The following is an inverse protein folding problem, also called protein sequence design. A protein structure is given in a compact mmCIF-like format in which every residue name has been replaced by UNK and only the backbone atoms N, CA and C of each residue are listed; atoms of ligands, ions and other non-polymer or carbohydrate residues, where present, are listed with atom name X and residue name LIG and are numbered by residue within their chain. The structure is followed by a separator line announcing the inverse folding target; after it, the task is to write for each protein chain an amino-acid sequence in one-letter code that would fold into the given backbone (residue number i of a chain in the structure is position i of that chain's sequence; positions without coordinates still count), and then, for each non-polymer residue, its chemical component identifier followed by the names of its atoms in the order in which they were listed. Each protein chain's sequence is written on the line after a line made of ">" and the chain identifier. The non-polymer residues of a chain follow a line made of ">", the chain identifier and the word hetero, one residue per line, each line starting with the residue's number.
data_IF_154709857687
#
_entry.id   IF_154709857687
#
_cell.length_a   1.000
_cell.length_b   1.000
_cell.length_c   1.000
_cell.angle_alpha   90.00
_cell.angle_beta   90.00
_cell.angle_gamma   90.00
#
_symmetry.space_group_name_H-M   'P 1'
#
loop_
_entity.id
_entity.type
_entity.pdbx_description
1 polymer ?
#
# COMPACT_ATOMS: atom_id res chain seq x y z
N UNK A 1 -60.62 -44.06 5.73
CA UNK A 1 -60.00 -43.05 6.99
C UNK A 1 -58.30 -42.91 6.98
N UNK A 2 -57.33 -42.39 6.48
CA UNK A 2 -55.89 -41.95 6.01
C UNK A 2 -55.63 -41.47 7.31
N UNK A 3 -53.99 -41.35 6.99
CA UNK A 3 -52.79 -41.13 8.21
C UNK A 3 -52.38 -41.55 8.74
N UNK A 4 -51.34 -42.46 7.88
CA UNK A 4 -50.06 -42.92 8.59
C UNK A 4 -49.32 -43.57 7.60
N UNK A 5 -48.94 -42.38 6.48
CA UNK A 5 -47.73 -42.40 5.78
C UNK A 5 -47.08 -41.37 4.59
N UNK A 6 -47.42 -40.32 5.57
CA UNK A 6 -46.77 -39.40 4.59
C UNK A 6 -45.73 -38.50 5.68
N UNK A 7 -45.03 -39.22 6.54
CA UNK A 7 -44.28 -38.38 7.15
C UNK A 7 -43.10 -38.52 7.11
N UNK A 8 -42.34 -39.40 6.24
CA UNK A 8 -41.10 -39.77 5.28
C UNK A 8 -40.21 -39.53 4.34
N UNK A 9 -40.66 -38.69 3.79
CA UNK A 9 -40.03 -38.16 2.47
C UNK A 9 -40.28 -36.79 2.30
N UNK A 10 -39.54 -35.81 3.13
CA UNK A 10 -39.81 -34.51 2.93
C UNK A 10 -38.40 -33.88 3.91
N UNK A 11 -36.99 -34.53 4.08
CA UNK A 11 -35.91 -33.71 4.74
C UNK A 11 -34.51 -34.36 4.53
N UNK A 12 -34.48 -34.75 3.25
CA UNK A 12 -32.85 -34.77 2.62
C UNK A 12 -32.79 -34.55 1.37
N UNK A 13 -33.34 -32.89 1.00
CA UNK A 13 -33.25 -32.33 -0.38
C UNK A 13 -32.79 -30.94 0.06
N UNK A 14 -32.16 -30.37 1.10
CA UNK A 14 -31.79 -28.90 1.01
C UNK A 14 -30.54 -29.19 0.82
N UNK A 15 -29.27 -28.59 0.00
CA UNK A 15 -28.29 -27.78 0.19
C UNK A 15 -27.22 -28.23 0.54
N UNK A 16 -26.51 -28.80 -0.66
CA UNK A 16 -25.17 -28.31 -1.27
C UNK A 16 -25.03 -28.15 -2.66
N UNK A 17 -25.49 -27.18 -2.95
CA UNK A 17 -24.74 -26.38 -4.28
C UNK A 17 -23.51 -25.69 -3.11
N UNK A 18 -22.44 -26.73 -3.96
CA UNK A 18 -21.00 -26.17 -4.12
C UNK A 18 -21.12 -25.34 -4.88
N UNK A 19 -21.62 -23.96 -4.85
CA UNK A 19 -20.55 -23.25 -6.13
C UNK A 19 -19.27 -23.19 -5.82
N UNK A 20 -19.04 -23.95 -7.06
CA UNK A 20 -17.13 -23.08 -7.25
C UNK A 20 -17.75 -22.04 -8.06
N UNK A 21 -18.02 -21.16 -7.21
CA UNK A 21 -17.07 -19.93 -7.58
C UNK A 21 -15.56 -19.88 -7.80
N UNK A 22 -15.90 -20.17 -9.49
CA UNK A 22 -14.60 -19.81 -10.57
C UNK A 22 -13.72 -18.48 -9.74
N UNK A 23 -12.97 -18.61 -9.13
CA UNK A 23 -11.89 -17.63 -8.66
C UNK A 23 -12.09 -16.88 -9.93
N UNK A 24 -11.83 -15.96 -10.18
CA UNK A 24 -11.70 -14.90 -11.25
C UNK A 24 -10.26 -14.72 -10.83
N UNK A 25 -9.72 -15.33 -11.24
CA UNK A 25 -7.70 -14.86 -10.76
C UNK A 25 -8.18 -13.14 -11.50
N UNK A 26 -7.83 -12.15 -10.19
CA UNK A 26 -7.97 -10.93 -10.54
C UNK A 26 -6.91 -10.66 -12.21
N UNK A 27 -7.34 -10.66 -12.98
CA UNK A 27 -6.89 -10.41 -14.48
C UNK A 27 -6.39 -9.10 -14.60
N UNK A 28 -4.93 -8.89 -14.32
CA UNK A 28 -4.23 -7.38 -14.29
C UNK A 28 -4.76 -6.44 -15.44
N UNK A 29 -4.98 -5.61 -15.03
CA UNK A 29 -5.65 -4.56 -16.01
C UNK A 29 -4.13 -4.34 -17.02
N UNK A 30 -4.86 -4.17 -18.16
CA UNK A 30 -3.82 -3.79 -19.51
C UNK A 30 -2.68 -3.17 -19.42
N UNK A 31 -2.73 -1.76 -18.78
CA UNK A 31 -1.88 -0.87 -18.39
C UNK A 31 -0.83 -1.57 -17.45
N UNK A 32 -1.46 -2.67 -16.58
CA UNK A 32 0.01 -3.01 -15.75
C UNK A 32 0.88 -4.01 -16.71
N UNK A 33 0.57 -4.70 -17.58
CA UNK A 33 1.48 -5.35 -18.26
C UNK A 33 1.77 -4.81 -19.78
N UNK A 34 1.52 -3.84 -20.20
CA UNK A 34 2.04 -2.76 -20.86
C UNK A 34 2.95 -1.48 -20.15
N UNK A 35 3.22 -1.23 -18.60
CA UNK A 35 3.72 -0.70 -18.40
C UNK A 35 5.47 -0.88 -18.68
N UNK A 36 6.04 0.39 -18.48
CA UNK A 36 7.57 0.35 -18.60
C UNK A 36 8.72 0.96 -17.61
N UNK A 37 7.45 2.15 -16.75
CA UNK A 37 8.09 2.77 -15.77
C UNK A 37 7.23 2.76 -14.25
N UNK A 38 8.30 2.65 -13.38
CA UNK A 38 7.24 2.74 -11.89
C UNK A 38 8.03 3.46 -11.27
N UNK A 39 7.22 4.27 -10.31
CA UNK A 39 8.02 4.83 -9.09
C UNK A 39 7.20 3.93 -7.67
N UNK A 40 8.57 3.53 -6.53
CA UNK A 40 7.67 3.41 -5.53
C UNK A 40 7.64 4.08 -4.19
N UNK A 41 6.50 3.97 -3.56
CA UNK A 41 6.50 5.63 -2.64
C UNK A 41 6.03 4.61 -1.23
N UNK A 42 6.16 5.40 -0.36
CA UNK A 42 5.54 4.76 1.14
C UNK A 42 4.28 5.23 1.24
N UNK A 43 3.29 4.36 1.34
CA UNK A 43 1.91 4.59 1.83
C UNK A 43 1.51 6.12 2.69
N UNK A 44 1.37 7.01 1.69
CA UNK A 44 1.04 8.10 3.15
C UNK A 44 0.25 8.72 4.27
N UNK A 45 -0.42 6.89 4.70
CA UNK A 45 -0.63 6.78 5.77
C UNK A 45 -0.30 5.84 6.31
N UNK A 46 1.20 5.66 6.08
CA UNK A 46 1.83 5.07 7.25
C UNK A 46 2.05 5.77 7.75
N UNK A 47 2.19 5.33 9.66
CA UNK A 47 2.87 5.81 10.39
C UNK A 47 4.61 5.39 10.72
N UNK A 48 5.00 6.14 11.05
CA UNK A 48 6.72 6.19 11.54
C UNK A 48 6.50 5.15 12.80
N UNK A 49 7.48 3.96 13.01
CA UNK A 49 7.93 3.24 13.93
C UNK A 49 8.47 4.45 14.94
N UNK A 50 7.83 4.11 16.31
CA UNK A 50 8.91 4.60 17.06
C UNK A 50 10.31 4.24 17.63
N UNK A 51 10.14 2.83 17.56
CA UNK A 51 11.60 1.83 17.38
C UNK A 51 12.15 1.70 16.44
N UNK A 52 11.65 1.58 15.19
CA UNK A 52 12.47 1.69 14.26
C UNK A 52 11.83 2.66 12.92
N UNK A 53 12.37 3.98 13.09
CA UNK A 53 11.64 5.13 12.47
C UNK A 53 12.28 5.10 10.56
N UNK A 54 13.19 4.39 10.36
CA UNK A 54 13.59 4.12 9.01
C UNK A 54 12.78 2.83 8.73
N UNK A 55 11.87 2.19 8.73
CA UNK A 55 11.66 0.67 8.21
C UNK A 55 10.88 0.91 7.14
N UNK A 56 10.27 1.83 6.64
CA UNK A 56 9.74 2.45 5.74
C UNK A 56 10.59 2.74 4.43
N UNK A 57 11.33 3.30 4.81
CA UNK A 57 12.77 3.99 3.67
C UNK A 57 13.56 2.84 3.42
N UNK A 58 13.36 1.96 4.52
CA UNK A 58 14.21 0.58 3.75
C UNK A 58 13.54 -0.30 3.27
N UNK A 59 12.28 -0.28 3.26
CA UNK A 59 11.43 -1.44 2.79
C UNK A 59 11.33 -0.67 1.61
N UNK A 60 11.51 0.60 1.23
CA UNK A 60 10.85 1.33 -0.43
C UNK A 60 12.77 0.98 -0.66
N UNK A 61 13.43 1.02 -0.16
CA UNK A 61 14.80 0.73 -1.19
C UNK A 61 15.47 -0.62 -1.48
N UNK A 62 14.94 -1.65 -0.34
CA UNK A 62 14.79 -3.29 -0.56
C UNK A 62 14.23 -3.27 -2.16
N UNK A 63 12.31 -2.75 -2.34
CA UNK A 63 11.93 -2.82 -3.25
C UNK A 63 12.07 -2.38 -4.73
N UNK A 64 12.68 -0.93 -4.25
CA UNK A 64 13.56 -0.57 -5.42
C UNK A 64 14.58 -1.20 -6.06
N UNK A 65 15.46 -1.44 -5.60
CA UNK A 65 16.53 -2.94 -5.71
C UNK A 65 16.10 -4.24 -6.29
N UNK A 66 15.10 -4.92 -5.84
CA UNK A 66 14.20 -6.14 -6.17
C UNK A 66 13.76 -5.49 -7.45
N UNK A 67 13.20 -4.76 -7.43
CA UNK A 67 12.58 -4.16 -9.02
C UNK A 67 14.01 -3.60 -10.08
N UNK A 68 14.83 -3.05 -9.38
CA UNK A 68 15.97 -2.96 -10.60
C UNK A 68 16.48 -4.36 -10.56
N UNK A 69 16.47 -5.29 -9.98
CA UNK A 69 17.27 -6.69 -10.20
C UNK A 69 16.89 -7.34 -11.17
N UNK A 70 15.01 -7.50 -10.78
CA UNK A 70 14.35 -7.80 -11.73
C UNK A 70 14.25 -7.35 -13.45
N UNK A 71 14.68 -5.66 -13.30
CA UNK A 71 14.95 -5.40 -15.05
C UNK A 71 13.68 -5.26 -16.10
N UNK A 72 12.50 -5.71 -15.19
CA UNK A 72 11.07 -5.23 -15.98
C UNK A 72 10.71 -3.86 -16.31
N UNK A 73 11.20 -2.88 -15.47
CA UNK A 73 10.69 -1.86 -15.09
C UNK A 73 12.02 -0.84 -15.27
N UNK A 74 11.93 0.24 -16.05
CA UNK A 74 12.47 1.55 -15.08
C UNK A 74 11.79 2.22 -13.93
N UNK A 75 12.73 2.75 -12.89
CA UNK A 75 12.31 2.85 -11.19
C UNK A 75 12.87 3.92 -11.75
N UNK A 76 11.41 5.27 -11.29
CA UNK A 76 11.94 6.39 -11.17
C UNK A 76 11.87 7.07 -10.05
N UNK A 77 12.41 7.42 -9.21
CA UNK A 77 12.98 8.21 -8.06
C UNK A 77 12.20 9.29 -7.57
N UNK A 78 12.03 10.36 -8.54
CA UNK A 78 11.30 11.36 -9.09
C UNK A 78 9.72 11.38 -8.77
N UNK A 79 8.97 10.09 -9.33
CA UNK A 79 7.81 9.91 -8.68
C UNK A 79 7.11 10.51 -10.06
N UNK A 80 7.42 11.23 -11.21
CA UNK A 80 6.81 11.70 -12.23
C UNK A 80 7.24 10.96 -13.57
N UNK A 81 5.92 11.02 -14.22
CA UNK A 81 5.38 10.70 -15.45
C UNK A 81 5.83 8.79 -15.26
N UNK A 82 5.20 8.49 -14.58
CA UNK A 82 5.55 6.71 -14.12
C UNK A 82 4.09 5.96 -14.48
N UNK A 83 3.97 4.80 -15.10
CA UNK A 83 2.90 4.13 -15.86
C UNK A 83 2.01 3.72 -14.57
N UNK A 84 3.24 3.29 -13.84
CA UNK A 84 3.06 2.86 -12.01
C UNK A 84 3.46 3.01 -11.22
N UNK A 85 2.13 3.03 -10.02
CA UNK A 85 2.61 3.86 -8.54
C UNK A 85 2.70 2.51 -7.53
N UNK A 86 3.81 2.26 -7.11
CA UNK A 86 3.58 1.09 -6.24
C UNK A 86 3.80 1.84 -4.67
N UNK A 87 2.67 1.77 -4.21
CA UNK A 87 2.75 2.23 -2.35
C UNK A 87 3.00 0.93 -1.82
N UNK A 88 4.18 1.13 -0.80
CA UNK A 88 4.21 0.23 0.16
C UNK A 88 4.03 0.54 1.71
N UNK A 89 3.74 -0.34 2.40
CA UNK A 89 4.01 -0.01 4.07
C UNK A 89 4.60 -0.99 4.88
N UNK A 90 5.49 -1.01 5.43
CA UNK A 90 6.32 -2.24 6.41
C UNK A 90 5.41 -2.31 7.24
N UNK A 91 4.73 -3.79 7.77
CA UNK A 91 4.48 -3.72 9.17
C UNK A 91 5.07 -4.25 10.09
N UNK A 92 5.08 -3.88 11.51
CA UNK A 92 4.87 -3.92 12.46
C UNK A 92 5.81 -5.01 13.52
N UNK A 93 5.09 -6.19 12.78
CA UNK A 93 4.64 -7.37 13.53
C UNK A 93 4.05 -7.31 14.81
N UNK A 94 3.66 -6.23 15.68
CA UNK A 94 3.03 -6.17 16.87
C UNK A 94 2.19 -4.52 16.83
N UNK A 95 0.87 -4.44 17.33
CA UNK A 95 0.57 -3.17 17.31
C UNK A 95 0.75 -2.13 18.40
N UNK A 96 2.03 -1.40 17.39
CA UNK A 96 2.63 -0.49 18.19
C UNK A 96 2.10 0.57 17.94
N UNK A 97 2.46 2.13 18.47
CA UNK A 97 2.52 3.53 18.48
C UNK A 97 3.24 3.77 17.58
N UNK A 98 2.44 4.48 16.74
CA UNK A 98 3.30 5.12 15.29
C UNK A 98 2.99 6.69 15.11
N UNK A 99 3.82 7.32 14.53
CA UNK A 99 3.48 8.88 14.25
C UNK A 99 3.26 8.76 12.99
N UNK A 100 2.20 9.91 12.44
CA UNK A 100 1.30 10.21 11.11
C UNK A 100 2.82 11.21 10.61
N UNK A 101 2.92 10.80 9.64
CA UNK A 101 4.16 11.58 8.99
C UNK A 101 3.92 11.89 7.71
N UNK A 102 3.02 13.02 6.96
CA UNK A 102 2.72 13.22 5.36
C UNK A 102 3.88 13.56 4.53
N UNK A 103 5.20 13.67 5.31
CA UNK A 103 6.38 14.17 4.12
C UNK A 103 7.31 12.68 4.11
N UNK A 104 6.83 11.44 4.45
CA UNK A 104 7.67 10.05 4.43
C UNK A 104 8.17 9.90 2.72
N UNK A 105 7.48 10.77 1.91
CA UNK A 105 8.35 10.65 -0.11
C UNK A 105 8.72 11.62 -0.10
N UNK A 106 9.21 12.99 0.69
CA UNK A 106 9.88 13.83 -0.08
C UNK A 106 11.12 14.16 0.25
N UNK A 107 11.49 13.92 -1.22
CA UNK A 107 13.46 14.20 -0.95
C UNK A 107 14.03 15.79 0.31
N UNK A 108 15.13 14.70 1.03
CA UNK A 108 15.78 15.60 1.94
C UNK A 108 16.03 16.86 1.26
N UNK A 109 15.43 18.08 1.66
CA UNK A 109 16.31 19.19 1.39
C UNK A 109 14.66 19.97 0.08
N UNK A 110 13.70 19.12 0.28
CA UNK A 110 12.32 20.01 -1.09
C UNK A 110 11.68 20.72 0.44
N UNK A 111 11.95 22.18 0.01
CA UNK A 111 11.08 23.46 0.41
C UNK A 111 9.76 23.08 -0.37
N UNK A 112 9.02 22.64 0.75
CA UNK A 112 7.41 23.17 0.06
C UNK A 112 7.07 24.40 0.14
N UNK A 113 6.57 25.21 -0.62
CA UNK A 113 6.70 26.56 -0.78
C UNK A 113 5.42 26.91 0.18
N UNK A 114 4.44 25.90 0.60
CA UNK A 114 3.38 26.16 1.19
C UNK A 114 3.70 25.89 2.99
N UNK A 115 5.13 25.90 3.40
CA UNK A 115 5.32 25.91 5.07
C UNK A 115 6.47 26.50 5.09
N UNK A 116 5.87 27.79 5.54
CA UNK A 116 6.72 28.28 6.07
C UNK A 116 7.08 27.91 7.41
N UNK A 117 7.95 27.17 7.69
CA UNK A 117 8.26 26.90 8.91
C UNK A 117 10.25 25.99 8.97
N UNK A 118 11.25 27.37 9.05
CA UNK A 118 12.33 26.93 9.70
C UNK A 118 12.11 26.03 10.79
N UNK A 119 12.23 24.84 11.18
CA UNK A 119 12.53 24.64 12.00
C UNK A 119 13.77 24.51 12.88
N UNK A 120 14.75 25.42 13.07
CA UNK A 120 15.89 25.48 14.13
C UNK A 120 15.52 25.52 15.25
N UNK A 121 15.89 24.19 15.68
CA UNK A 121 15.44 23.98 16.95
C UNK A 121 16.37 24.39 18.29
N UNK A 122 15.84 25.49 19.04
CA UNK A 122 16.14 26.55 20.15
C UNK A 122 15.43 26.35 21.41
N UNK A 123 15.33 25.39 22.40
CA UNK A 123 14.31 24.94 23.08
C UNK A 123 14.93 26.50 24.59
N UNK A 124 14.42 27.28 25.21
CA UNK A 124 14.31 27.90 26.43
C UNK A 124 12.98 28.90 26.55
N UNK A 125 12.38 28.61 27.54
CA UNK A 125 12.07 29.96 28.56
C UNK A 125 10.20 29.80 28.47
N UNK A 126 10.05 30.19 29.12
CA UNK A 126 8.22 30.06 29.57
C UNK A 126 7.76 31.61 29.06
N UNK A 127 6.16 31.68 28.96
CA UNK A 127 5.36 33.41 28.53
C UNK A 127 5.24 34.30 29.23
N UNK A 128 4.42 35.33 28.96
CA UNK A 128 3.36 35.04 28.40
C UNK A 128 2.74 35.80 27.33
N UNK A 129 1.77 35.83 26.71
CA UNK A 129 0.46 36.97 26.09
C UNK A 129 0.78 37.50 24.60
N UNK A 130 -0.03 37.37 23.79
CA UNK A 130 -0.91 38.30 23.26
C UNK A 130 -1.79 37.96 22.06
N UNK A 131 -3.19 37.82 22.04
CA UNK A 131 -4.11 37.44 21.40
C UNK A 131 -3.68 37.56 20.38
N UNK A 132 -3.92 36.39 18.53
CA UNK A 132 -4.21 37.11 17.57
C UNK A 132 -4.90 35.62 17.13
N UNK A 133 -6.00 36.05 15.79
CA UNK A 133 -6.74 35.07 15.83
C UNK A 133 -6.39 33.38 14.93
N UNK A 134 -7.00 32.30 15.64
CA UNK A 134 -6.40 30.81 15.27
C UNK A 134 -6.62 30.87 13.43
N UNK A 135 -6.18 31.09 12.63
CA UNK A 135 -5.26 30.08 11.46
C UNK A 135 -5.08 28.49 12.26
N UNK A 136 -5.92 27.58 11.68
CA UNK A 136 -5.37 25.83 11.99
C UNK A 136 -4.81 25.67 11.24
N UNK A 137 -3.11 26.12 11.99
CA UNK A 137 -1.86 25.77 11.59
C UNK A 137 -2.03 24.18 11.93
N UNK A 138 -1.99 23.16 11.17
CA UNK A 138 -1.55 21.89 11.92
C UNK A 138 -0.26 21.42 12.12
N UNK A 139 -0.57 21.40 13.79
CA UNK A 139 0.69 21.61 14.48
C UNK A 139 0.96 19.53 13.96
N UNK A 140 1.88 19.02 13.62
CA UNK A 140 2.14 17.84 14.31
C UNK A 140 1.90 17.21 15.56
N UNK A 141 0.19 16.90 15.53
CA UNK A 141 0.19 16.10 16.54
C UNK A 141 0.59 14.58 17.00
N UNK A 142 1.10 14.35 18.10
CA UNK A 142 1.22 13.05 18.00
C UNK A 142 0.03 12.35 18.49
N UNK A 143 -0.51 12.17 17.25
CA UNK A 143 -1.29 11.28 17.27
C UNK A 143 -0.64 9.19 17.37
N UNK A 144 -0.82 8.86 18.18
CA UNK A 144 -0.33 7.80 18.64
C UNK A 144 -1.49 6.74 17.65
N UNK A 145 -0.95 6.40 16.51
CA UNK A 145 -1.91 5.15 15.75
C UNK A 145 -1.25 4.09 16.02
N UNK A 146 -2.26 2.98 15.90
CA UNK A 146 -1.85 1.79 16.26
C UNK A 146 -1.15 1.39 14.85
N UNK A 147 -0.14 0.85 14.65
CA UNK A 147 0.33 0.29 13.09
C UNK A 147 -0.04 -0.78 12.71
N UNK A 148 -0.01 -1.49 11.13
CA UNK A 148 -0.37 -2.60 10.66
C UNK A 148 0.62 -3.60 11.16
N UNK A 149 0.44 -4.81 11.63
CA UNK A 149 0.97 -5.61 11.87
C UNK A 149 1.96 -6.51 10.30
N UNK A 150 0.84 -6.23 9.12
CA UNK A 150 1.60 -6.61 7.82
C UNK A 150 2.05 -5.97 7.25
N UNK A 151 3.32 -6.43 6.45
CA UNK A 151 3.63 -5.48 4.98
C UNK A 151 2.92 -5.33 4.05
N UNK A 152 2.71 -4.29 3.40
CA UNK A 152 1.51 -3.70 2.46
C UNK A 152 2.49 -3.98 1.37
N UNK A 153 1.90 -4.16 -0.25
CA UNK A 153 2.27 -3.98 -1.43
C UNK A 153 1.34 -3.59 -1.98
N UNK A 154 1.07 -2.54 -2.95
CA UNK A 154 -0.25 -2.54 -3.97
C UNK A 154 -0.01 -1.55 -5.17
N UNK A 155 0.18 -1.83 -6.40
CA UNK A 155 -0.01 -1.48 -7.67
C UNK A 155 -0.87 -0.57 -8.02
N UNK A 156 -0.68 0.87 -8.72
CA UNK A 156 -2.09 1.71 -9.20
C UNK A 156 -1.52 1.77 -10.21
N UNK A 157 -2.09 2.81 -11.00
CA UNK A 157 -2.54 3.04 -12.24
C UNK A 157 -1.63 4.88 -11.95
N UNK A 158 -0.20 5.14 -12.21
CA UNK A 158 0.20 6.38 -12.25
C UNK A 158 0.66 7.49 -13.30
N UNK A 159 -0.40 7.29 -14.61
CA UNK A 159 -0.93 8.00 -15.54
C UNK A 159 -2.10 9.17 -15.24
N UNK A 160 -2.28 8.59 -13.99
CA UNK A 160 -3.28 9.42 -13.17
C UNK A 160 -3.31 10.55 -12.58
N UNK A 161 -3.92 12.14 -12.50
CA UNK A 161 -3.72 13.11 -11.31
C UNK A 161 -3.75 12.35 -9.50
N UNK A 162 -4.89 11.63 -9.49
CA UNK A 162 -4.27 11.20 -8.02
C UNK A 162 -4.81 9.51 -7.89
N UNK A 163 -3.14 8.88 -8.11
CA UNK A 163 -3.13 7.68 -8.16
C UNK A 163 -3.95 6.49 -7.34
N UNK A 164 -4.04 7.31 -5.86
CA UNK A 164 -4.26 6.73 -4.82
C UNK A 164 -5.65 6.26 -4.19
N UNK A 165 -6.64 7.44 -5.11
CA UNK A 165 -8.55 7.67 -5.30
C UNK A 165 -8.62 6.46 -5.96
N UNK A 166 -7.79 5.96 -6.74
CA UNK A 166 -8.79 4.78 -7.11
C UNK A 166 -8.31 3.41 -6.93
N UNK A 167 -9.02 2.09 -7.14
CA UNK A 167 -8.61 1.33 -6.69
C UNK A 167 -7.10 0.32 -7.23
N UNK A 168 -6.36 -0.03 -6.06
CA UNK A 168 -5.55 -0.96 -6.87
C UNK A 168 -6.00 -1.62 -7.61
N UNK A 169 -4.69 -1.71 -8.94
CA UNK A 169 -4.66 -2.61 -9.92
C UNK A 169 -3.91 -4.36 -9.29
N UNK A 170 -3.45 -4.35 -7.95
CA UNK A 170 -2.71 -5.52 -7.38
C UNK A 170 -2.57 -5.12 -6.16
N UNK A 171 -2.34 -6.02 -5.24
CA UNK A 171 -2.50 -5.67 -4.01
C UNK A 171 -1.35 -7.39 -3.44
N UNK A 172 -1.21 -6.89 -2.35
CA UNK A 172 -0.70 -7.72 -1.22
C UNK A 172 -0.04 -7.84 -0.04
N UNK A 173 -0.71 -8.51 0.63
CA UNK A 173 -0.40 -7.97 2.18
C UNK A 173 -0.06 -9.73 2.79
N UNK A 174 1.07 -9.22 3.65
CA UNK A 174 1.28 -10.62 4.44
C UNK A 174 2.67 -10.08 5.36
N UNK A 175 2.74 -10.80 6.62
CA UNK A 175 4.18 -10.71 7.16
C UNK A 175 5.42 -10.96 6.25
N UNK A 176 6.21 -9.85 6.37
CA UNK A 176 7.68 -9.89 5.82
C UNK A 176 7.22 -10.36 4.61
N UNK A 177 6.80 -9.32 3.59
CA UNK A 177 6.18 -9.34 2.08
C UNK A 177 7.30 -8.17 1.63
N UNK A 178 7.56 -7.48 2.87
CA UNK A 178 9.04 -6.50 1.97
C UNK A 178 10.27 -6.37 2.76
N UNK A 179 10.50 -7.90 3.28
CA UNK A 179 11.63 -7.96 3.64
C UNK A 179 12.71 -8.75 2.62
N UNK A 180 13.70 -7.84 3.07
CA UNK A 180 14.99 -8.32 1.94
C UNK A 180 15.62 -9.61 2.13
N UNK A 181 16.32 -9.93 1.42
CA UNK A 181 16.62 -10.18 0.22
C UNK A 181 16.08 -10.50 -0.58
N UNK A 182 14.59 -11.32 -0.38
CA UNK A 182 14.29 -11.62 -1.08
C UNK A 182 13.32 -11.25 -1.91
N UNK A 183 12.35 -9.92 -1.01
CA UNK A 183 11.58 -9.34 -1.29
C UNK A 183 10.00 -9.97 -1.92
N UNK A 184 9.22 -10.82 -1.07
CA UNK A 184 8.38 -11.61 -1.42
C UNK A 184 7.20 -11.11 -2.31
N UNK A 185 6.70 -9.78 -2.16
CA UNK A 185 5.42 -9.47 -2.54
C UNK A 185 5.98 -8.89 -4.26
N UNK A 186 7.21 -8.23 -4.28
CA UNK A 186 7.78 -8.37 -5.58
C UNK A 186 7.75 -9.90 -6.50
N UNK A 187 8.47 -10.63 -6.12
CA UNK A 187 8.07 -11.89 -6.48
C UNK A 187 6.85 -12.13 -6.62
N UNK A 188 5.85 -12.27 -6.21
CA UNK A 188 4.31 -12.26 -6.07
C UNK A 188 3.56 -11.65 -7.44
N UNK A 189 4.19 -10.14 -7.18
CA UNK A 189 4.07 -9.24 -8.46
C UNK A 189 4.45 -9.53 -9.66
N UNK A 190 5.59 -10.50 -10.18
CA UNK A 190 6.27 -10.53 -11.31
C UNK A 190 5.20 -11.88 -11.13
N UNK A 191 5.11 -13.07 -10.43
CA UNK A 191 4.48 -14.22 -11.03
C UNK A 191 2.46 -13.58 -11.54
N UNK A 192 2.01 -12.80 -10.49
CA UNK A 192 1.05 -12.36 -11.12
C UNK A 192 1.11 -11.59 -12.67
N UNK A 193 2.06 -10.94 -13.07
CA UNK A 193 2.31 -10.20 -14.57
C UNK A 193 2.61 -11.42 -15.43
N UNK A 194 3.41 -12.60 -15.02
CA UNK A 194 3.72 -13.75 -15.87
C UNK A 194 2.66 -14.50 -16.12
N UNK A 195 1.25 -14.70 -15.31
CA UNK A 195 0.31 -15.61 -15.15
C UNK A 195 -0.42 -15.01 -16.45
N UNK A 196 -0.94 -13.18 -15.98
CA UNK A 196 -1.79 -12.54 -16.65
C UNK A 196 -1.09 -12.50 -18.42
N UNK A 197 0.01 -12.35 -18.85
CA UNK A 197 0.43 -12.72 -19.83
C UNK A 197 0.17 -13.19 -20.62
N UNK A 198 0.38 -15.01 -19.87
CA UNK A 198 0.04 -16.01 -20.49
C UNK A 198 -1.61 -16.24 -20.79
N UNK A 199 -2.48 -15.60 -20.29
CA UNK A 199 -3.67 -15.53 -20.08
C UNK A 199 -4.22 -14.73 -21.28
N UNK A 200 -3.40 -13.74 -20.91
CA UNK A 200 -3.95 -12.67 -22.44
C UNK A 200 -3.40 -13.48 -23.87
N UNK A 201 -1.96 -14.21 -23.56
CA UNK A 201 -1.87 -14.81 -25.24
C UNK A 201 -2.89 -15.59 -25.89
N UNK A 202 -3.69 -16.46 -24.49
CA UNK A 202 -4.61 -17.69 -24.70
C UNK A 202 -5.86 -17.39 -25.41
N UNK A 203 -6.17 -15.80 -25.38
CA UNK A 203 -7.64 -15.08 -25.92
C UNK A 203 -7.16 -13.70 -26.21
N UNK A 204 -7.08 -13.75 -27.41
CA UNK A 204 -6.16 -12.80 -28.72
C UNK A 204 -7.43 -11.58 -28.81
#
# INVERSE_FOLDING_TARGET
>A
MPNRVVALLAACLLLTVTGNAKDKKPTLPVYVLTARTVTVIIDPEAGISVDEPRVNEIARKDVETALLTWGRFDVRMDGQGTDLVIVIRKGHGRAEPTISNPRQNNPAGSIDPYDNGIGIGAQHGRSPDSAAPSTAGQTPHPQVEAGSTQDYFAVYRGDIEKPLDAPPAWRYTASDALQSPSVPAVDKFRKAIADAEKAAAKNP
#
